data_IF_590960008924
#
_entry.id   IF_590960008924
#
_cell.length_a   1.000
_cell.length_b   1.000
_cell.length_c   1.000
_cell.angle_alpha   90.00
_cell.angle_beta   90.00
_cell.angle_gamma   90.00
#
_symmetry.space_group_name_H-M   'P 1'
#
loop_
_entity.id
_entity.type
_entity.pdbx_description
1 polymer ?
#
# COMPACT_ATOMS: atom_id res chain seq x y z
N UNK A 1 27.13 16.07 -20.12
CA UNK A 1 27.77 16.57 -19.21
C UNK A 1 26.45 15.96 -18.28
N UNK A 2 26.51 14.98 -17.71
CA UNK A 2 24.94 14.56 -17.12
C UNK A 2 24.49 15.10 -15.63
N UNK A 3 23.22 15.34 -16.05
CA UNK A 3 22.78 16.30 -14.70
C UNK A 3 22.69 15.44 -13.65
N UNK A 4 23.30 16.21 -12.81
CA UNK A 4 22.90 15.72 -11.00
C UNK A 4 21.81 15.35 -10.69
N UNK A 5 21.33 13.81 -10.46
CA UNK A 5 19.91 13.56 -10.12
C UNK A 5 19.70 14.25 -9.25
N UNK A 6 18.53 14.94 -9.18
CA UNK A 6 17.60 15.89 -8.47
C UNK A 6 17.37 14.72 -7.26
N UNK A 7 17.62 15.05 -6.21
CA UNK A 7 17.38 14.01 -5.04
C UNK A 7 16.98 15.47 -3.85
N UNK A 8 15.74 15.09 -3.55
CA UNK A 8 15.34 16.03 -2.26
C UNK A 8 15.80 15.34 -0.86
N UNK A 9 16.80 15.85 0.28
CA UNK A 9 16.55 15.56 1.23
C UNK A 9 16.93 16.48 2.22
N UNK A 10 15.94 16.41 3.88
CA UNK A 10 16.33 17.17 4.35
C UNK A 10 17.35 16.95 4.97
N UNK A 11 17.82 18.63 5.02
CA UNK A 11 18.94 18.33 6.33
C UNK A 11 19.72 17.45 7.29
N UNK A 12 20.68 17.15 7.07
CA UNK A 12 20.84 16.02 8.15
C UNK A 12 21.05 16.39 9.64
N UNK A 13 19.96 15.94 10.37
CA UNK A 13 19.37 16.45 11.64
C UNK A 13 18.46 17.01 11.80
N UNK A 14 17.55 17.66 10.66
CA UNK A 14 16.49 17.71 10.68
C UNK A 14 15.52 17.47 10.40
N UNK A 15 14.05 17.83 11.09
CA UNK A 15 12.98 16.89 10.52
C UNK A 15 12.11 17.92 9.73
N UNK A 16 11.10 17.69 8.90
CA UNK A 16 10.96 18.43 7.67
C UNK A 16 10.02 19.59 8.41
N UNK A 17 9.80 19.71 9.43
CA UNK A 17 9.27 20.92 10.37
C UNK A 17 7.76 20.79 10.39
N UNK A 18 7.01 19.74 9.74
CA UNK A 18 5.85 19.21 9.51
C UNK A 18 5.67 18.71 10.39
N UNK A 19 4.36 18.74 10.81
CA UNK A 19 3.85 17.88 11.96
C UNK A 19 3.83 16.21 11.92
N UNK A 20 3.95 15.89 10.51
CA UNK A 20 3.84 14.52 9.86
C UNK A 20 4.67 14.10 8.53
N UNK A 21 5.15 13.36 8.32
CA UNK A 21 5.80 12.91 7.29
C UNK A 21 4.87 13.26 6.36
N UNK A 22 5.86 13.91 5.43
CA UNK A 22 5.41 14.65 4.25
C UNK A 22 5.04 13.57 3.21
N UNK A 23 5.60 12.27 2.99
CA UNK A 23 5.75 11.07 2.10
C UNK A 23 4.71 10.68 1.57
N UNK A 24 3.74 10.76 2.69
CA UNK A 24 2.40 10.04 2.16
C UNK A 24 1.31 11.16 1.11
N UNK A 25 2.11 12.43 1.36
CA UNK A 25 1.31 13.71 0.24
C UNK A 25 1.65 13.92 -1.26
N UNK A 26 3.05 13.23 -1.32
CA UNK A 26 4.01 13.37 -2.53
C UNK A 26 3.06 12.43 -3.94
N UNK A 27 2.23 11.67 -3.65
CA UNK A 27 0.90 10.97 -4.48
C UNK A 27 -0.24 10.63 -4.22
N UNK A 28 -0.68 12.12 -4.62
CA UNK A 28 -2.02 12.48 -4.01
C UNK A 28 -2.84 13.07 -5.62
N UNK A 29 -4.40 12.62 -5.70
CA UNK A 29 -5.21 11.71 -4.81
C UNK A 29 -4.72 10.31 -4.99
N UNK A 30 -5.33 9.52 -4.32
CA UNK A 30 -5.34 8.20 -4.40
C UNK A 30 -6.52 7.59 -4.34
N UNK A 31 -6.79 6.50 -5.31
CA UNK A 31 -7.69 5.91 -5.34
C UNK A 31 -7.83 4.93 -4.09
N UNK A 32 -9.31 5.16 -3.59
CA UNK A 32 -9.07 3.73 -2.41
C UNK A 32 -9.87 2.21 -3.00
N UNK A 33 -8.99 1.36 -2.96
CA UNK A 33 -9.45 0.21 -2.85
C UNK A 33 -10.53 -1.00 -1.72
N UNK A 34 -11.36 -0.75 -1.93
CA UNK A 34 -12.04 -1.86 -0.68
C UNK A 34 -12.08 -2.95 -1.17
N UNK A 35 -11.17 -3.82 -0.18
CA UNK A 35 -10.98 -5.16 -0.70
C UNK A 35 -11.44 -6.35 0.89
N UNK A 36 -12.47 -6.90 0.09
CA UNK A 36 -13.02 -7.99 0.73
C UNK A 36 -12.13 -9.28 0.30
N UNK A 37 -12.18 -9.92 1.85
CA UNK A 37 -11.61 -11.48 1.71
C UNK A 37 -12.49 -12.27 2.93
N UNK A 38 -12.47 -13.79 2.71
CA UNK A 38 -12.74 -14.73 3.57
C UNK A 38 -11.58 -15.41 4.16
N UNK A 39 -11.50 -15.75 5.13
CA UNK A 39 -10.27 -16.20 5.72
C UNK A 39 -10.34 -18.14 5.26
N UNK A 40 -9.50 -18.91 5.52
CA UNK A 40 -9.63 -20.29 5.33
C UNK A 40 -10.87 -21.12 6.12
N UNK A 41 -10.97 -20.63 7.68
CA UNK A 41 -11.69 -20.57 8.50
C UNK A 41 -13.33 -19.76 8.23
N UNK A 42 -13.55 -19.17 7.20
CA UNK A 42 -14.67 -18.54 6.67
C UNK A 42 -15.05 -17.55 7.87
N UNK A 43 -14.39 -16.96 8.19
CA UNK A 43 -14.17 -15.45 8.64
C UNK A 43 -13.92 -14.20 7.54
N UNK A 44 -15.28 -13.52 7.62
CA UNK A 44 -15.21 -12.51 6.28
C UNK A 44 -14.32 -11.22 7.27
N UNK A 45 -13.33 -10.66 6.41
CA UNK A 45 -12.85 -9.52 6.25
C UNK A 45 -12.99 -8.53 5.07
N UNK A 46 -12.82 -6.83 5.79
CA UNK A 46 -12.76 -6.13 5.05
C UNK A 46 -12.01 -4.55 5.32
N UNK A 47 -11.11 -4.06 4.64
CA UNK A 47 -10.28 -3.07 4.49
C UNK A 47 -9.94 -2.05 3.75
N UNK A 48 -9.92 -0.76 3.53
CA UNK A 48 -9.45 0.24 2.38
C UNK A 48 -7.68 0.34 2.65
N UNK A 49 -7.79 0.37 0.89
CA UNK A 49 -6.06 0.38 0.78
C UNK A 49 -5.59 1.72 -0.60
N UNK A 50 -5.16 2.33 0.03
CA UNK A 50 -5.06 3.87 -0.50
C UNK A 50 -4.16 3.18 -1.52
N UNK A 51 -2.59 2.25 -1.81
CA UNK A 51 -2.09 1.97 -2.08
C UNK A 51 -2.58 0.70 -3.07
N UNK A 52 -3.47 1.35 -3.84
CA UNK A 52 -4.55 0.75 -5.14
C UNK A 52 -4.35 1.16 -6.28
N UNK A 53 -4.01 0.25 -7.51
CA UNK A 53 -4.09 0.86 -8.67
C UNK A 53 -4.39 0.43 -9.64
N UNK A 54 -5.23 0.41 -11.23
CA UNK A 54 -4.58 -0.43 -12.41
C UNK A 54 -2.92 -0.92 -13.07
N UNK A 55 -3.29 -2.05 -13.67
CA UNK A 55 -1.88 -1.88 -13.90
C UNK A 55 -1.49 -2.64 -15.17
N UNK A 56 -2.28 -3.54 -15.75
CA UNK A 56 -3.10 -4.08 -17.39
C UNK A 56 -4.28 -3.97 -17.30
N UNK A 57 -4.58 -3.51 -18.67
CA UNK A 57 -5.80 -4.17 -19.55
C UNK A 57 -5.78 -5.74 -19.63
N UNK A 58 -4.97 -5.78 -20.42
CA UNK A 58 -4.27 -7.56 -20.93
C UNK A 58 -3.60 -8.09 -20.29
N UNK A 59 -3.48 -9.14 -19.74
CA UNK A 59 -4.47 -9.54 -19.09
C UNK A 59 -5.01 -8.54 -18.05
N UNK A 60 -6.50 -8.42 -17.95
CA UNK A 60 -6.58 -7.11 -16.84
C UNK A 60 -6.34 -7.20 -15.58
N UNK A 61 -5.50 -6.61 -14.92
CA UNK A 61 -4.68 -6.88 -13.85
C UNK A 61 -5.25 -5.69 -13.00
N UNK A 62 -5.22 -5.75 -11.38
CA UNK A 62 -4.67 -4.43 -10.37
C UNK A 62 -3.85 -4.99 -9.68
N UNK A 63 -3.68 -4.02 -8.57
CA UNK A 63 -2.96 -4.34 -7.39
C UNK A 63 -3.36 -3.20 -6.18
N UNK A 64 -3.46 -4.41 -5.21
CA UNK A 64 -3.14 -3.45 -3.93
C UNK A 64 -1.98 -4.42 -3.44
N UNK A 65 -1.74 -2.93 -1.92
CA UNK A 65 -0.21 -3.00 -1.14
C UNK A 65 -0.83 -3.19 0.47
N UNK A 66 -0.62 -4.47 1.22
CA UNK A 66 -0.65 -4.56 2.31
C UNK A 66 0.51 -4.88 3.03
N UNK A 67 1.17 -3.40 3.63
CA UNK A 67 2.23 -3.90 4.71
C UNK A 67 2.24 -4.81 5.65
N UNK A 68 3.33 -5.44 6.01
CA UNK A 68 3.08 -5.82 7.64
C UNK A 68 3.49 -4.73 8.19
N UNK A 69 2.20 -5.28 9.53
CA UNK A 69 1.94 -4.22 10.36
C UNK A 69 3.52 -4.69 11.33
N UNK A 70 3.99 -3.15 11.53
CA UNK A 70 5.36 -3.24 12.83
C UNK A 70 5.37 -4.08 13.88
N UNK A 71 3.81 -3.84 14.62
CA UNK A 71 3.58 -4.53 15.56
C UNK A 71 3.53 -5.97 15.21
N UNK A 72 2.99 -6.45 14.28
CA UNK A 72 2.27 -8.17 14.09
C UNK A 72 3.41 -8.93 13.78
N UNK A 73 4.26 -8.41 13.45
CA UNK A 73 5.02 -9.16 12.41
C UNK A 73 4.96 -10.07 11.15
N UNK A 74 3.24 -9.08 10.74
CA UNK A 74 2.24 -10.27 9.78
C UNK A 74 1.95 -9.12 8.65
N UNK A 75 1.89 -9.73 7.43
CA UNK A 75 0.97 -8.55 6.15
C UNK A 75 -0.43 -9.09 6.77
N UNK A 76 -1.58 -8.05 6.63
CA UNK A 76 -2.62 -7.82 7.46
C UNK A 76 -3.51 -9.42 6.62
N UNK A 77 -4.68 -8.99 7.57
CA UNK A 77 -5.42 -10.13 7.15
C UNK A 77 -5.96 -10.21 5.40
N UNK A 78 -6.48 -9.55 5.07
CA UNK A 78 -6.51 -9.36 3.52
C UNK A 78 -5.44 -9.85 2.79
N UNK A 79 -4.26 -9.95 2.88
CA UNK A 79 -3.14 -10.01 2.21
C UNK A 79 -3.01 -11.65 2.42
N UNK A 80 -3.21 -11.95 3.73
CA UNK A 80 -3.01 -13.77 3.96
C UNK A 80 -4.16 -14.14 3.42
N UNK A 81 -5.32 -13.72 4.14
CA UNK A 81 -6.46 -14.53 3.15
C UNK A 81 -6.30 -15.05 1.55
N UNK A 82 -6.10 -13.34 0.65
CA UNK A 82 -6.38 -13.19 -0.70
C UNK A 82 -4.67 -14.44 -0.88
N UNK A 83 -3.79 -14.53 -0.12
CA UNK A 83 -2.30 -15.50 -0.94
C UNK A 83 -3.23 -17.03 -0.05
N UNK A 84 -3.96 -17.25 1.18
CA UNK A 84 -4.18 -18.79 1.29
C UNK A 84 -5.31 -18.87 0.76
N UNK A 85 -6.32 -18.11 -0.03
CA UNK A 85 -7.57 -18.89 -0.39
C UNK A 85 -7.69 -18.38 -1.96
N UNK A 86 -6.60 -17.79 -2.78
CA UNK A 86 -6.85 -17.17 -4.02
C UNK A 86 -7.81 -16.25 -4.53
N UNK A 87 -8.44 -16.06 -3.34
CA UNK A 87 -9.31 -15.02 -4.08
C UNK A 87 -9.74 -13.46 -2.64
N UNK A 88 -10.18 -12.55 -3.92
CA UNK A 88 -10.55 -11.58 -3.49
C UNK A 88 -11.44 -10.91 -4.15
N UNK A 89 -12.13 -9.52 -3.43
CA UNK A 89 -13.01 -9.16 -4.58
C UNK A 89 -11.99 -7.57 -3.80
#
# INVERSE_FOLDING_TARGET
>A
MSRPDIFYQPPKGESSGLPHDPFKSFVIPRPIGWISTTSKSGQDNLAPFSQFNNVSFDPTTIMFIGHQSVYKRQSKDSVNNAKDTGEFV
#
